data_IF_582098145113
#
_entry.id   IF_582098145113
#
_cell.length_a   1.000
_cell.length_b   1.000
_cell.length_c   1.000
_cell.angle_alpha   90.00
_cell.angle_beta   90.00
_cell.angle_gamma   90.00
#
_symmetry.space_group_name_H-M   'P 1'
#
loop_
_entity.id
_entity.type
_entity.pdbx_description
1 polymer ?
#
# COMPACT_ATOMS: atom_id res chain seq x y z
N UNK A 1 19.57 14.16 7.13
CA UNK A 1 18.96 14.60 7.87
C UNK A 1 18.28 15.88 8.37
N UNK A 2 16.63 16.01 8.57
CA UNK A 2 16.14 16.82 8.62
C UNK A 2 16.45 18.01 9.69
N UNK A 3 16.17 19.30 10.17
CA UNK A 3 16.49 20.24 10.99
C UNK A 3 15.26 19.43 12.03
N UNK A 4 15.52 19.30 13.02
CA UNK A 4 13.91 19.41 14.12
C UNK A 4 13.72 20.75 14.68
N UNK A 5 14.48 21.77 14.20
CA UNK A 5 14.01 23.29 14.58
C UNK A 5 12.36 23.66 14.86
N UNK A 6 11.75 22.75 14.46
CA UNK A 6 10.20 23.32 14.11
C UNK A 6 9.29 23.04 15.59
N UNK A 7 10.27 22.09 16.57
CA UNK A 7 9.79 22.14 17.94
C UNK A 7 9.72 23.10 18.55
N UNK A 8 11.12 23.83 18.77
CA UNK A 8 11.25 24.95 19.20
C UNK A 8 10.28 26.14 18.66
N UNK A 9 9.43 25.83 17.68
CA UNK A 9 8.58 27.32 16.94
C UNK A 9 7.12 27.06 17.34
N UNK A 10 6.55 26.33 18.42
CA UNK A 10 5.24 25.91 18.98
C UNK A 10 4.92 26.80 19.85
N UNK A 11 6.03 28.33 20.12
CA UNK A 11 5.26 29.85 20.26
C UNK A 11 4.62 30.27 19.31
N UNK A 12 4.70 29.76 18.09
CA UNK A 12 3.93 30.42 16.54
C UNK A 12 2.60 30.31 16.42
N UNK A 13 2.56 28.47 17.51
CA UNK A 13 0.97 28.15 17.62
C UNK A 13 -0.06 28.92 17.73
N UNK A 14 -1.26 29.25 17.26
CA UNK A 14 -2.40 29.96 17.75
C UNK A 14 -3.04 29.33 18.89
N UNK A 15 -2.97 30.16 19.81
CA UNK A 15 -3.49 29.83 20.79
C UNK A 15 -5.69 29.25 20.69
N UNK A 16 -5.62 28.11 20.85
CA UNK A 16 -6.61 27.54 21.20
C UNK A 16 -7.25 27.05 19.53
N UNK A 17 -6.30 26.84 19.01
CA UNK A 17 -6.52 25.82 17.33
C UNK A 17 -5.42 24.84 17.39
N UNK A 18 -6.30 23.87 16.60
CA UNK A 18 -5.14 22.98 16.89
C UNK A 18 -4.50 23.25 15.67
N UNK A 19 -3.17 23.05 16.07
CA UNK A 19 -1.87 23.22 14.81
C UNK A 19 -1.38 21.47 14.68
N UNK A 20 -1.19 21.81 13.35
CA UNK A 20 0.16 20.47 12.91
C UNK A 20 1.10 21.27 11.86
N UNK A 21 2.23 21.05 12.11
CA UNK A 21 3.55 21.53 11.23
C UNK A 21 4.29 19.86 10.75
N UNK A 22 4.76 20.22 9.44
CA UNK A 22 5.17 18.87 9.28
C UNK A 22 6.06 19.67 8.13
N UNK A 23 7.40 19.32 8.03
CA UNK A 23 8.63 19.39 7.09
C UNK A 23 9.36 18.37 7.02
N UNK A 24 8.81 18.02 5.56
CA UNK A 24 9.76 16.74 4.61
C UNK A 24 10.31 16.63 4.04
N UNK A 25 11.76 15.69 3.79
CA UNK A 25 12.06 15.54 1.96
C UNK A 25 11.53 14.42 2.08
N UNK A 26 11.87 14.31 0.63
CA UNK A 26 11.41 12.92 -0.28
C UNK A 26 12.71 13.11 -1.39
N UNK A 27 13.20 12.03 -1.07
CA UNK A 27 14.22 11.57 -2.50
C UNK A 27 13.97 10.33 -3.26
N UNK A 28 14.05 10.17 -4.36
CA UNK A 28 14.04 9.07 -5.13
C UNK A 28 14.91 8.62 -6.11
N UNK A 29 15.31 7.43 -6.32
CA UNK A 29 16.31 7.10 -7.15
C UNK A 29 15.26 5.74 -8.29
N UNK A 30 15.81 6.54 -9.66
CA UNK A 30 15.00 5.07 -10.49
C UNK A 30 15.94 4.83 -12.09
N UNK A 31 16.26 3.86 -11.48
CA UNK A 31 17.46 3.66 -12.77
C UNK A 31 16.42 2.37 -14.11
N UNK A 32 16.60 2.20 -15.47
CA UNK A 32 15.57 1.52 -16.03
C UNK A 32 16.59 1.11 -17.16
N UNK A 33 16.37 -0.55 -17.00
CA UNK A 33 16.92 -1.22 -18.71
C UNK A 33 15.53 -1.67 -19.24
N UNK A 34 16.22 -1.46 -20.42
CA UNK A 34 14.97 -2.59 -21.85
C UNK A 34 15.55 -2.91 -22.74
N UNK A 35 15.92 -4.52 -22.64
CA UNK A 35 16.53 -5.07 -23.80
C UNK A 35 18.29 -5.18 -23.36
N UNK A 36 19.00 -4.93 -21.84
CA UNK A 36 19.88 -4.43 -21.96
C UNK A 36 20.05 -2.74 -22.25
N UNK A 37 19.77 -2.06 -22.59
CA UNK A 37 20.08 -0.60 -23.09
C UNK A 37 19.70 0.12 -21.86
N UNK A 38 19.90 1.36 -21.36
CA UNK A 38 19.72 1.90 -20.06
C UNK A 38 18.51 3.39 -20.85
N UNK A 39 17.47 2.81 -20.46
CA UNK A 39 16.61 3.80 -20.97
C UNK A 39 15.71 4.74 -19.96
N UNK A 40 16.18 4.83 -18.61
CA UNK A 40 15.99 5.64 -17.99
C UNK A 40 16.53 5.80 -16.67
N UNK A 41 16.88 6.95 -16.24
CA UNK A 41 17.79 7.19 -15.47
C UNK A 41 17.61 8.72 -14.78
N UNK A 42 16.73 8.74 -13.96
CA UNK A 42 16.61 9.58 -13.06
C UNK A 42 16.72 9.86 -11.41
N UNK A 43 16.90 10.61 -10.76
CA UNK A 43 17.15 11.62 -9.26
C UNK A 43 15.97 12.23 -9.08
N UNK A 44 15.09 12.44 -8.15
CA UNK A 44 14.76 13.46 -7.68
C UNK A 44 14.58 13.67 -6.40
N UNK A 45 14.57 15.05 -5.77
CA UNK A 45 14.47 15.58 -4.19
C UNK A 45 13.45 16.52 -4.48
N UNK A 46 12.86 16.39 -3.34
CA UNK A 46 11.82 17.40 -3.00
C UNK A 46 12.08 17.54 -1.66
N UNK A 47 11.36 18.96 -1.44
CA UNK A 47 11.52 19.13 0.29
C UNK A 47 11.01 20.56 0.56
N UNK A 48 9.83 20.94 1.56
CA UNK A 48 9.32 21.80 1.76
C UNK A 48 8.64 21.69 3.30
N UNK A 49 8.02 22.74 3.62
CA UNK A 49 7.31 22.81 5.23
C UNK A 49 5.44 22.90 4.66
N UNK A 50 4.91 22.33 5.38
CA UNK A 50 3.51 22.74 5.34
C UNK A 50 3.19 22.84 7.32
N UNK A 51 1.96 23.82 7.17
CA UNK A 51 0.70 23.74 8.71
C UNK A 51 -0.36 23.55 8.02
N UNK A 52 -0.90 22.81 8.78
CA UNK A 52 -2.59 22.55 8.96
C UNK A 52 -3.05 23.48 10.37
N UNK A 53 -3.60 23.88 10.23
CA UNK A 53 -4.36 24.99 11.37
C UNK A 53 -6.02 24.33 11.85
N UNK A 54 -6.31 24.16 12.81
CA UNK A 54 -7.83 23.57 13.43
C UNK A 54 -8.47 25.01 13.69
N UNK A 55 -9.64 25.55 13.53
CA UNK A 55 -10.40 26.78 14.31
C UNK A 55 -11.72 26.55 14.14
N UNK A 56 -12.29 26.30 15.19
CA UNK A 56 -14.30 26.20 15.16
C UNK A 56 -14.58 25.54 14.64
N UNK A 57 -13.98 24.15 14.07
CA UNK A 57 -13.81 22.84 13.19
C UNK A 57 -14.03 23.12 11.52
N UNK A 58 -13.29 24.37 11.31
CA UNK A 58 -12.92 24.74 9.86
C UNK A 58 -10.84 24.26 9.84
N UNK A 59 -10.67 23.47 8.72
CA UNK A 59 -9.21 23.83 8.57
C UNK A 59 -8.85 24.81 7.66
N UNK A 60 -7.26 24.73 7.95
CA UNK A 60 -6.65 26.42 6.54
C UNK A 60 -5.39 25.55 6.58
N UNK A 61 -4.73 25.35 5.49
CA UNK A 61 -3.34 24.53 4.91
C UNK A 61 -2.65 25.53 4.61
N UNK A 62 -2.07 25.44 4.21
CA UNK A 62 -0.50 26.31 3.75
C UNK A 62 0.88 25.25 3.33
N UNK A 63 1.28 25.51 2.46
CA UNK A 63 2.76 24.85 2.04
C UNK A 63 3.82 25.45 1.22
N UNK A 64 4.75 25.36 1.64
CA UNK A 64 6.06 26.21 1.15
C UNK A 64 6.99 25.15 1.13
N UNK A 65 7.88 25.32 -0.31
CA UNK A 65 9.40 24.35 -0.82
C UNK A 65 10.35 25.27 0.14
N UNK A 66 11.36 23.99 -0.10
CA UNK A 66 12.24 24.31 1.41
C UNK A 66 11.87 24.20 2.43
N UNK A 67 12.94 24.11 3.39
CA UNK A 67 12.82 23.24 5.12
C UNK A 67 13.67 24.75 5.59
N UNK A 68 13.06 26.05 5.55
CA UNK A 68 13.56 26.96 6.34
C UNK A 68 12.83 27.66 7.89
N UNK A 69 13.53 28.46 8.76
CA UNK A 69 12.37 28.59 9.82
C UNK A 69 11.98 29.36 9.58
N UNK A 70 11.88 30.62 8.32
CA UNK A 70 11.02 31.63 7.47
C UNK A 70 9.82 31.02 7.25
N UNK A 71 10.41 29.84 6.57
CA UNK A 71 9.35 29.06 6.21
C UNK A 71 7.96 28.57 6.92
N UNK A 72 8.83 27.77 7.90
CA UNK A 72 7.53 27.45 9.02
C UNK A 72 6.82 28.84 9.40
N UNK A 73 7.43 29.96 9.84
CA UNK A 73 6.36 30.97 10.59
C UNK A 73 5.51 31.43 9.36
N UNK A 74 5.85 31.22 8.14
CA UNK A 74 4.94 31.68 7.22
C UNK A 74 3.84 30.94 6.58
N UNK A 75 3.87 29.42 6.49
CA UNK A 75 3.33 28.37 6.60
C UNK A 75 1.90 28.22 7.80
N UNK A 76 2.74 28.52 9.14
CA UNK A 76 1.66 29.12 10.22
C UNK A 76 0.93 29.73 10.11
N UNK A 77 1.19 30.84 9.39
CA UNK A 77 0.62 32.30 10.09
C UNK A 77 -0.66 31.85 8.48
N UNK A 78 -0.16 32.01 7.33
CA UNK A 78 -1.34 31.36 6.02
C UNK A 78 -2.44 30.62 6.29
N UNK A 79 -1.73 28.98 7.34
CA UNK A 79 -3.04 28.76 7.61
C UNK A 79 -3.69 29.11 8.46
N UNK A 80 -3.41 29.82 9.34
CA UNK A 80 -4.14 30.21 10.37
C UNK A 80 -4.75 31.39 10.03
N UNK A 81 -4.59 32.29 8.90
CA UNK A 81 -5.28 33.05 8.37
C UNK A 81 -6.79 32.33 7.84
N UNK A 82 -6.25 31.23 7.02
CA UNK A 82 -6.67 30.58 6.07
C UNK A 82 -8.29 30.06 7.19
N UNK A 83 -8.01 29.71 8.00
CA UNK A 83 -8.96 28.82 9.07
C UNK A 83 -9.55 30.16 9.49
N UNK A 84 -8.79 31.14 9.47
CA UNK A 84 -9.72 32.26 10.60
C UNK A 84 -11.11 32.75 9.49
N UNK A 85 -10.41 33.05 8.10
CA UNK A 85 -11.71 33.49 7.07
C UNK A 85 -12.43 32.65 6.81
N UNK A 86 -12.06 31.45 6.73
CA UNK A 86 -13.19 30.35 6.47
C UNK A 86 -14.46 30.14 7.43
N UNK A 87 -13.63 30.47 8.81
CA UNK A 87 -14.65 30.07 10.69
C UNK A 87 -15.61 31.74 10.55
N UNK A 88 -15.06 32.40 10.16
CA UNK A 88 -16.07 33.61 10.17
C UNK A 88 -16.77 33.64 9.22
N UNK A 89 -17.19 32.75 8.23
CA UNK A 89 -17.95 32.43 6.96
C UNK A 89 -18.36 31.10 7.17
N UNK A 90 -18.75 30.25 7.89
CA UNK A 90 -18.88 28.77 8.33
C UNK A 90 -19.55 29.32 9.34
N UNK A 91 -18.82 29.44 10.30
CA UNK A 91 -19.35 29.47 11.66
C UNK A 91 -19.66 28.64 12.22
N UNK A 92 -19.22 27.47 12.24
CA UNK A 92 -19.16 26.28 12.63
C UNK A 92 -19.67 26.11 13.96
N UNK A 93 -18.84 26.45 14.69
CA UNK A 93 -18.33 26.67 16.79
C UNK A 93 -17.75 25.49 17.19
N UNK A 94 -17.41 24.37 15.85
CA UNK A 94 -17.05 23.33 16.36
C UNK A 94 -15.67 23.00 17.91
N UNK A 95 -16.05 22.41 18.91
CA UNK A 95 -15.03 22.46 19.73
C UNK A 95 -13.52 22.23 19.06
N UNK A 96 -12.59 22.32 20.03
CA UNK A 96 -11.22 21.59 19.58
C UNK A 96 -11.15 20.28 19.36
N UNK A 97 -10.50 19.77 18.99
CA UNK A 97 -10.55 17.86 18.80
C UNK A 97 -9.98 17.55 20.74
N UNK A 98 -10.29 16.28 20.93
CA UNK A 98 -9.93 15.22 21.98
C UNK A 98 -8.06 15.51 21.43
N UNK A 99 -7.45 15.91 22.55
CA UNK A 99 -5.99 15.94 22.48
C UNK A 99 -5.57 14.66 22.06
N UNK A 100 -4.21 14.68 21.30
CA UNK A 100 -3.31 13.16 21.19
C UNK A 100 -2.30 13.44 22.63
N UNK A 101 -1.85 12.16 23.15
CA UNK A 101 -0.92 11.76 24.09
C UNK A 101 -0.18 13.03 24.01
N UNK A 102 0.93 13.21 24.64
CA UNK A 102 2.03 14.16 24.59
C UNK A 102 3.04 13.41 24.52
N UNK A 103 3.88 13.25 23.73
CA UNK A 103 5.21 12.69 23.21
C UNK A 103 6.07 12.58 22.39
N UNK A 104 7.19 12.44 22.08
CA UNK A 104 7.92 12.24 20.86
C UNK A 104 8.48 11.09 20.28
N UNK A 105 8.18 10.68 19.36
CA UNK A 105 8.60 9.68 18.86
C UNK A 105 9.44 9.69 17.42
N UNK A 106 10.83 8.81 17.91
CA UNK A 106 11.54 9.17 16.37
C UNK A 106 12.13 7.72 16.54
N UNK A 107 11.51 7.42 15.22
CA UNK A 107 11.89 6.20 14.10
C UNK A 107 12.46 6.50 12.76
N UNK A 108 13.55 7.14 12.62
CA UNK A 108 14.20 7.69 11.77
C UNK A 108 15.71 7.27 11.78
N UNK A 109 15.86 6.61 10.76
CA UNK A 109 17.89 6.07 10.66
C UNK A 109 18.09 7.08 9.24
N UNK A 110 19.01 8.12 9.22
CA UNK A 110 19.61 8.71 8.02
C UNK A 110 20.61 7.03 7.44
N UNK A 111 19.76 6.56 6.76
CA UNK A 111 20.83 5.50 5.51
C UNK A 111 21.62 6.35 4.37
N UNK A 112 23.28 5.07 4.17
CA UNK A 112 23.66 6.05 3.14
C UNK A 112 22.61 5.61 1.72
N UNK A 113 22.90 6.39 0.86
CA UNK A 113 22.10 6.42 -0.41
C UNK A 113 23.43 5.61 -1.49
N UNK A 114 23.46 5.07 -2.02
CA UNK A 114 24.34 4.13 -3.12
C UNK A 114 24.50 5.51 -4.24
N UNK A 115 25.75 5.45 -4.95
CA UNK A 115 25.52 6.25 -5.95
C UNK A 115 25.25 5.82 -7.18
N UNK A 116 24.63 6.67 -8.14
CA UNK A 116 23.77 5.89 -9.35
C UNK A 116 24.01 5.29 -10.22
N UNK A 117 25.74 4.99 -10.22
CA UNK A 117 26.22 4.08 -10.89
C UNK A 117 26.25 2.79 -10.25
N UNK A 118 26.20 2.62 -8.99
CA UNK A 118 25.87 1.41 -8.07
C UNK A 118 24.14 0.39 -8.56
N UNK A 119 23.70 1.39 -8.73
CA UNK A 119 21.98 0.38 -9.25
C UNK A 119 22.10 0.40 -10.80
N UNK A 120 23.22 1.02 -11.83
CA UNK A 120 23.50 0.25 -13.29
C UNK A 120 23.83 -0.50 -13.07
N UNK A 121 25.20 -0.80 -12.41
CA UNK A 121 26.04 -1.59 -12.30
C UNK A 121 25.28 -2.84 -11.97
N UNK A 122 25.09 -2.89 -11.15
CA UNK A 122 23.70 -4.00 -10.30
C UNK A 122 22.82 -4.69 -11.38
N UNK A 123 21.73 -3.74 -11.90
CA UNK A 123 20.96 -4.42 -12.87
C UNK A 123 21.16 -4.79 -14.28
N UNK A 124 22.39 -4.47 -14.52
CA UNK A 124 23.34 -4.47 -15.95
C UNK A 124 23.73 -5.86 -15.28
N UNK A 125 24.35 -6.57 -14.21
CA UNK A 125 24.26 -7.81 -14.29
C UNK A 125 23.51 -8.76 -14.49
N UNK A 126 22.28 -8.24 -13.60
CA UNK A 126 21.13 -9.05 -13.84
C UNK A 126 20.28 -9.03 -15.02
N UNK A 127 20.18 -8.05 -16.46
CA UNK A 127 20.57 -8.93 -17.48
C UNK A 127 21.32 -9.21 -18.47
N UNK A 128 22.16 -9.02 -17.95
CA UNK A 128 23.52 -9.81 -18.43
C UNK A 128 23.13 -11.40 -18.06
N UNK A 129 22.74 -11.88 -16.81
CA UNK A 129 22.96 -13.24 -16.51
C UNK A 129 21.17 -13.81 -17.45
N UNK A 130 20.03 -12.63 -17.16
CA UNK A 130 18.71 -13.52 -18.40
C UNK A 130 19.34 -13.38 -19.88
N UNK A 131 19.89 -12.44 -19.96
CA UNK A 131 20.34 -12.16 -21.74
C UNK A 131 21.01 -13.74 -21.60
N UNK A 132 21.88 -14.30 -21.08
CA UNK A 132 23.23 -15.33 -21.49
C UNK A 132 21.93 -16.36 -20.78
N UNK A 133 21.28 -16.73 -19.95
CA UNK A 133 20.79 -18.27 -19.81
C UNK A 133 19.31 -18.20 -20.65
N UNK A 134 18.73 -16.91 -20.91
CA UNK A 134 17.24 -17.31 -21.33
C UNK A 134 16.87 -16.88 -22.48
N UNK A 135 17.90 -17.28 -23.75
CA UNK A 135 17.87 -16.26 -25.10
C UNK A 135 16.32 -16.62 -26.17
N UNK A 136 15.28 -17.50 -25.58
CA UNK A 136 13.55 -17.15 -25.63
C UNK A 136 13.01 -16.56 -25.37
N UNK A 137 13.44 -15.71 -24.70
CA UNK A 137 12.65 -14.23 -24.28
C UNK A 137 12.67 -13.31 -24.73
N UNK A 138 11.18 -12.96 -25.54
CA UNK A 138 10.99 -11.96 -26.55
C UNK A 138 11.34 -10.13 -25.79
N UNK A 139 11.00 -10.89 -25.10
CA UNK A 139 10.99 -9.12 -23.99
C UNK A 139 12.10 -9.41 -22.64
N UNK A 140 12.51 -8.18 -21.98
CA UNK A 140 12.95 -8.17 -21.24
C UNK A 140 13.18 -6.65 -20.14
N UNK A 141 12.74 -6.48 -19.27
CA UNK A 141 12.37 -5.30 -18.65
C UNK A 141 13.09 -5.30 -17.40
N UNK A 142 14.29 -4.35 -16.54
CA UNK A 142 15.01 -4.47 -15.44
C UNK A 142 14.40 -2.87 -14.56
N UNK A 143 13.46 -2.89 -13.43
CA UNK A 143 13.69 -1.26 -13.18
C UNK A 143 13.89 -1.17 -11.62
N UNK A 144 15.33 -0.87 -11.31
CA UNK A 144 15.69 -0.66 -9.83
C UNK A 144 15.04 0.63 -9.06
N UNK A 145 14.20 0.99 -7.98
CA UNK A 145 14.11 1.86 -7.44
C UNK A 145 14.55 2.28 -5.98
N UNK A 146 15.09 3.13 -5.32
CA UNK A 146 14.79 3.50 -4.07
C UNK A 146 14.44 5.19 -3.85
N UNK A 147 13.13 4.65 -2.25
CA UNK A 147 12.53 6.32 -2.14
C UNK A 147 12.74 5.96 -0.61
N UNK A 148 12.99 7.23 -0.53
CA UNK A 148 13.21 7.99 0.86
C UNK A 148 12.24 9.22 1.27
N UNK A 149 11.05 8.89 2.14
CA UNK A 149 10.87 10.29 2.90
C UNK A 149 11.16 10.13 4.07
N UNK A 150 11.75 11.80 4.61
CA UNK A 150 12.09 12.06 5.96
C UNK A 150 10.58 13.16 5.99
N UNK A 151 10.42 12.52 7.31
CA UNK A 151 9.21 13.92 8.60
C UNK A 151 9.68 14.44 9.38
N UNK A 152 10.03 15.18 9.89
CA UNK A 152 9.12 15.92 11.05
C UNK A 152 8.31 16.17 11.33
N UNK A 153 7.71 16.18 12.23
CA UNK A 153 6.22 16.21 13.04
C UNK A 153 5.91 17.23 14.37
N UNK A 154 5.44 18.44 14.13
CA UNK A 154 4.92 18.73 15.56
C UNK A 154 3.44 19.51 15.52
N UNK A 155 3.17 19.35 16.80
CA UNK A 155 1.43 19.20 16.93
C UNK A 155 1.58 20.43 18.24
N UNK A 156 0.30 21.17 18.22
CA UNK A 156 -0.09 22.04 19.43
C UNK A 156 -0.29 20.86 20.78
N UNK A 157 -0.85 20.21 20.46
CA UNK A 157 -0.80 18.78 21.98
C UNK A 157 1.04 18.42 22.37
N UNK A 158 1.82 18.55 21.69
CA UNK A 158 2.72 18.19 21.52
C UNK A 158 3.40 16.59 21.71
N UNK A 159 2.52 16.28 20.40
CA UNK A 159 2.81 14.73 19.82
C UNK A 159 3.41 14.91 18.86
N UNK A 160 4.64 14.58 18.72
CA UNK A 160 5.66 15.16 17.60
C UNK A 160 6.27 13.67 17.38
N UNK A 161 6.71 14.24 15.97
CA UNK A 161 7.52 12.82 15.21
C UNK A 161 8.93 13.20 14.83
N UNK A 162 9.41 12.66 14.45
CA UNK A 162 10.70 12.40 13.60
C UNK A 162 10.83 10.80 12.91
N UNK A 163 10.37 10.73 11.55
CA UNK A 163 10.12 9.52 10.94
C UNK A 163 10.19 8.93 9.52
N UNK A 164 11.10 8.28 9.52
CA UNK A 164 11.37 7.72 7.86
C UNK A 164 10.27 6.66 7.34
N UNK A 165 10.70 6.36 5.80
CA UNK A 165 10.27 5.47 5.05
C UNK A 165 11.64 5.26 3.95
N UNK A 166 12.33 4.32 4.16
CA UNK A 166 13.16 3.91 2.98
C UNK A 166 13.00 2.53 2.75
N UNK A 167 12.64 2.43 1.29
CA UNK A 167 12.21 0.85 0.56
C UNK A 167 12.99 1.10 -0.69
N UNK A 168 12.82 -0.11 -0.89
CA UNK A 168 13.67 -0.46 -2.53
C UNK A 168 13.61 -1.66 -3.08
N UNK A 169 12.98 -1.62 -4.73
CA UNK A 169 12.76 -2.18 -5.24
C UNK A 169 13.14 -2.81 -6.36
N UNK A 170 13.36 -4.22 -6.91
CA UNK A 170 14.12 -4.56 -8.27
C UNK A 170 12.77 -5.23 -9.18
N UNK A 171 12.57 -4.31 -10.51
CA UNK A 171 10.99 -4.90 -10.94
C UNK A 171 12.03 -5.56 -12.22
N UNK A 172 11.58 -7.09 -12.35
CA UNK A 172 11.60 -7.56 -13.79
C UNK A 172 10.75 -7.77 -14.28
N UNK A 173 10.51 -7.77 -15.62
CA UNK A 173 9.54 -8.54 -16.40
C UNK A 173 10.36 -9.31 -17.35
N UNK A 174 9.58 -10.49 -18.13
CA UNK A 174 10.25 -10.92 -18.93
C UNK A 174 8.75 -11.69 -19.75
N UNK A 175 9.24 -11.15 -20.68
CA UNK A 175 7.81 -11.90 -22.04
C UNK A 175 8.17 -13.06 -23.35
N UNK A 176 7.37 -13.95 -23.18
CA UNK A 176 7.80 -15.00 -23.83
C UNK A 176 6.35 -14.45 -25.57
N UNK A 177 6.41 -15.07 -26.24
CA UNK A 177 5.50 -15.33 -27.74
C UNK A 177 5.07 -17.15 -27.46
N UNK A 178 3.81 -16.37 -27.08
CA UNK A 178 2.92 -17.95 -27.28
C UNK A 178 3.07 -18.67 -28.78
N UNK A 179 2.16 -20.06 -28.92
CA UNK A 179 2.63 -20.38 -29.86
C UNK A 179 1.65 -19.99 -31.06
N UNK A 180 0.93 -19.43 -30.45
CA UNK A 180 -0.63 -18.62 -31.51
C UNK A 180 0.00 -16.69 -31.94
N UNK A 181 1.36 -16.58 -31.11
CA UNK A 181 1.85 -15.46 -31.91
C UNK A 181 1.54 -14.40 -30.83
N UNK A 182 0.98 -14.10 -29.70
CA UNK A 182 0.40 -13.42 -28.50
C UNK A 182 1.55 -13.44 -27.57
N UNK A 183 1.74 -12.03 -27.21
CA UNK A 183 3.23 -11.78 -26.04
C UNK A 183 2.46 -12.08 -24.67
N UNK A 184 3.19 -12.77 -23.99
CA UNK A 184 2.81 -13.20 -22.51
C UNK A 184 3.41 -12.53 -21.46
N UNK A 185 3.28 -12.26 -20.52
CA UNK A 185 4.34 -10.91 -19.71
C UNK A 185 4.17 -11.49 -18.63
N UNK A 186 5.21 -11.63 -17.26
CA UNK A 186 5.16 -11.42 -16.19
C UNK A 186 6.47 -10.71 -15.26
N UNK A 187 5.99 -10.39 -14.22
CA UNK A 187 6.39 -9.55 -13.62
C UNK A 187 7.24 -10.04 -12.36
N UNK A 188 8.08 -9.93 -11.70
CA UNK A 188 9.19 -10.21 -10.95
C UNK A 188 9.19 -9.34 -9.79
N UNK A 189 8.92 -8.96 -8.49
CA UNK A 189 9.04 -7.50 -7.97
C UNK A 189 9.96 -8.38 -6.36
N UNK A 190 11.23 -7.82 -6.39
CA UNK A 190 12.16 -8.16 -5.48
C UNK A 190 12.43 -6.75 -4.47
N UNK A 191 12.83 -7.11 -3.42
CA UNK A 191 12.96 -5.73 -1.99
C UNK A 191 11.85 -5.55 -1.24
N UNK A 192 12.07 -4.45 -0.43
CA UNK A 192 11.34 -3.96 0.45
C UNK A 192 11.28 -2.61 1.52
N UNK A 193 11.33 -2.92 2.82
CA UNK A 193 11.77 -1.68 3.52
C UNK A 193 13.42 -1.62 3.67
N UNK A 194 14.17 -0.93 3.30
CA UNK A 194 15.26 -0.28 3.81
C UNK A 194 16.06 0.28 2.47
N UNK A 195 17.59 0.99 2.55
CA UNK A 195 18.31 0.94 1.24
C UNK A 195 18.40 0.03 0.02
N UNK A 196 18.77 0.61 -0.74
CA UNK A 196 19.04 -0.34 -1.86
C UNK A 196 20.06 -1.15 -1.52
N UNK A 197 21.58 -1.03 -0.87
CA UNK A 197 22.32 -2.06 -0.36
C UNK A 197 22.17 -2.49 0.99
N UNK A 198 21.33 -2.09 1.73
CA UNK A 198 20.50 -3.25 2.59
C UNK A 198 19.44 -4.03 2.18
N UNK A 199 19.35 -4.27 0.69
CA UNK A 199 18.05 -4.65 0.39
C UNK A 199 19.04 -5.57 -0.63
N UNK A 200 19.81 -5.09 -1.37
CA UNK A 200 20.46 -5.81 -2.17
C UNK A 200 22.39 -6.01 -2.26
N UNK A 201 22.82 -7.25 -2.11
CA UNK A 201 24.40 -7.34 -1.13
C UNK A 201 24.76 -7.61 -2.74
N UNK A 202 24.15 -8.88 -3.25
CA UNK A 202 25.12 -9.02 -4.97
C UNK A 202 23.86 -9.56 -5.89
N UNK A 203 24.16 -9.20 -7.02
CA UNK A 203 22.64 -9.77 -8.03
C UNK A 203 22.47 -11.01 -7.96
N UNK A 204 23.28 -12.38 -7.75
CA UNK A 204 23.83 -13.50 -7.80
C UNK A 204 22.52 -13.99 -6.42
N UNK A 205 22.01 -12.93 -5.61
CA UNK A 205 21.06 -13.16 -4.55
C UNK A 205 19.93 -13.67 -5.36
N UNK A 206 19.54 -12.87 -6.44
CA UNK A 206 17.99 -12.55 -6.83
C UNK A 206 18.01 -14.00 -8.26
N UNK A 207 19.36 -14.28 -8.90
CA UNK A 207 19.44 -15.39 -9.83
C UNK A 207 18.19 -16.49 -9.70
N UNK A 208 17.99 -17.15 -9.03
CA UNK A 208 16.99 -17.77 -8.56
C UNK A 208 15.94 -18.12 -8.34
N UNK A 209 15.44 -16.58 -8.34
CA UNK A 209 14.27 -15.88 -8.15
C UNK A 209 13.64 -15.63 -9.65
N UNK A 210 14.97 -15.27 -10.58
CA UNK A 210 14.90 -14.80 -11.92
C UNK A 210 14.32 -16.16 -12.85
N UNK A 211 15.23 -17.33 -12.10
CA UNK A 211 14.83 -18.73 -12.56
C UNK A 211 13.31 -18.91 -12.93
N UNK A 212 13.00 -18.82 -11.40
CA UNK A 212 11.51 -18.95 -10.83
C UNK A 212 10.71 -18.10 -12.13
N UNK A 213 11.20 -16.85 -12.24
CA UNK A 213 10.05 -15.93 -13.05
C UNK A 213 10.47 -16.25 -13.81
N UNK A 214 10.79 -16.87 -14.58
CA UNK A 214 11.21 -17.69 -16.16
C UNK A 214 10.25 -18.78 -16.50
N UNK A 215 10.61 -19.91 -15.43
CA UNK A 215 9.60 -20.63 -15.42
C UNK A 215 8.62 -20.84 -15.83
N UNK A 216 7.75 -19.28 -14.75
CA UNK A 216 6.26 -19.12 -14.30
C UNK A 216 5.94 -18.79 -16.22
N UNK A 217 6.84 -17.52 -17.18
CA UNK A 217 6.67 -17.03 -18.22
C UNK A 217 6.30 -18.40 -18.93
N UNK A 218 7.40 -18.95 -19.25
CA UNK A 218 7.71 -20.27 -20.39
C UNK A 218 6.61 -21.16 -19.41
N UNK A 219 5.65 -21.55 -18.65
CA UNK A 219 4.49 -22.23 -18.52
C UNK A 219 3.20 -21.53 -18.79
N UNK A 220 3.20 -19.85 -18.80
CA UNK A 220 2.23 -19.02 -18.99
C UNK A 220 2.28 -19.11 -20.42
N UNK A 221 2.88 -19.42 -21.64
CA UNK A 221 2.86 -19.27 -22.69
C UNK A 221 2.66 -20.45 -23.26
N UNK A 222 2.49 -21.52 -22.59
CA UNK A 222 1.72 -22.40 -22.61
C UNK A 222 0.46 -22.66 -22.83
N UNK A 223 0.03 -21.77 -22.01
CA UNK A 223 -1.19 -21.61 -21.27
C UNK A 223 -2.21 -21.64 -21.91
N UNK A 224 -3.44 -21.56 -21.02
CA UNK A 224 -5.17 -21.77 -21.97
C UNK A 224 -5.84 -20.50 -20.91
N UNK A 225 -7.02 -20.23 -21.79
CA UNK A 225 -8.15 -19.34 -21.60
C UNK A 225 -8.84 -19.55 -19.99
N UNK A 226 -8.81 -19.46 -19.08
CA UNK A 226 -10.11 -19.21 -18.14
C UNK A 226 -11.37 -19.42 -18.63
N UNK A 227 -12.10 -20.49 -18.31
CA UNK A 227 -13.69 -20.95 -18.32
C UNK A 227 -14.17 -19.50 -18.23
N UNK A 228 -14.93 -18.58 -18.70
CA UNK A 228 -16.03 -17.58 -17.79
C UNK A 228 -16.63 -17.94 -16.87
N UNK A 229 -17.19 -17.30 -15.94
CA UNK A 229 -18.62 -17.60 -14.71
C UNK A 229 -17.71 -17.73 -13.64
N UNK A 230 -18.93 -17.95 -12.47
CA UNK A 230 -18.63 -17.85 -11.07
C UNK A 230 -18.22 -19.59 -11.47
N UNK A 231 -16.35 -19.27 -10.72
CA UNK A 231 -16.36 -20.37 -10.49
C UNK A 231 -15.16 -20.99 -8.84
N UNK A 232 -15.62 -21.90 -8.30
CA UNK A 232 -14.43 -22.32 -7.39
C UNK A 232 -12.74 -21.91 -7.47
N UNK A 233 -12.64 -20.26 -6.37
CA UNK A 233 -10.96 -20.37 -6.78
C UNK A 233 -10.12 -19.74 -5.78
N UNK A 234 -8.73 -20.64 -5.79
CA UNK A 234 -8.60 -20.03 -4.43
C UNK A 234 -7.24 -18.85 -5.32
N UNK A 235 -7.59 -17.52 -4.56
CA UNK A 235 -6.82 -15.95 -4.30
C UNK A 235 -5.74 -16.76 -3.70
N UNK A 236 -4.29 -16.66 -4.16
CA UNK A 236 -3.60 -16.50 -3.40
C UNK A 236 -3.05 -14.97 -2.93
N UNK A 237 -2.18 -15.41 -2.04
CA UNK A 237 -1.58 -14.35 -1.36
C UNK A 237 -1.71 -12.73 -1.83
N UNK A 238 -1.07 -12.50 -3.17
CA UNK A 238 -0.99 -11.34 -3.63
C UNK A 238 -2.50 -11.01 -3.73
N UNK A 239 -3.27 -11.41 -4.63
CA UNK A 239 -4.97 -11.17 -5.07
C UNK A 239 -5.73 -11.05 -3.81
N UNK A 240 -5.49 -11.59 -2.40
CA UNK A 240 -6.03 -11.39 -1.39
C UNK A 240 -5.59 -10.14 -0.61
N UNK A 241 -4.49 -10.01 -0.61
CA UNK A 241 -4.00 -8.83 -0.05
C UNK A 241 -4.60 -7.78 -1.18
N UNK A 242 -4.93 -7.52 -2.44
CA UNK A 242 -5.40 -6.62 -3.22
C UNK A 242 -7.03 -6.53 -2.93
N UNK A 243 -7.85 -7.49 -2.78
CA UNK A 243 -8.89 -7.89 -2.54
C UNK A 243 -8.95 -7.45 -0.87
N UNK A 244 -8.19 -7.42 0.10
CA UNK A 244 -8.52 -6.75 1.49
C UNK A 244 -8.26 -5.28 1.28
N UNK A 245 -7.16 -4.30 0.32
CA UNK A 245 -7.01 -3.39 0.29
C UNK A 245 -8.22 -2.57 -0.75
N UNK A 246 -8.43 -3.06 -1.70
CA UNK A 246 -9.26 -2.31 -2.94
C UNK A 246 -10.85 -2.36 -2.73
N UNK A 247 -11.38 -3.61 -2.44
CA UNK A 247 -12.78 -3.98 -1.94
C UNK A 247 -13.19 -3.62 -1.15
N UNK A 248 -12.32 -4.11 0.22
CA UNK A 248 -12.53 -3.91 1.31
C UNK A 248 -12.41 -2.07 1.94
N UNK A 249 -10.77 -2.08 2.15
CA UNK A 249 -10.14 -1.39 2.59
C UNK A 249 -10.72 0.25 2.47
N UNK A 250 -10.61 0.65 1.14
CA UNK A 250 -11.24 2.18 1.23
C UNK A 250 -12.91 2.13 1.36
N UNK A 251 -13.50 1.06 1.47
CA UNK A 251 -15.09 1.43 2.15
C UNK A 251 -14.81 1.35 2.96
N UNK A 252 -14.15 0.69 4.26
CA UNK A 252 -14.18 1.34 5.60
C UNK A 252 -13.11 2.17 6.23
N UNK A 253 -12.95 3.12 5.05
CA UNK A 253 -12.08 4.58 5.51
C UNK A 253 -12.97 5.37 5.47
N UNK A 254 -13.28 5.86 7.14
CA UNK A 254 -14.27 6.76 7.51
C UNK A 254 -14.76 8.11 6.62
N UNK A 255 -13.86 8.40 6.04
CA UNK A 255 -14.65 9.73 5.13
C UNK A 255 -15.09 8.58 3.99
N UNK A 256 -15.20 7.65 3.37
CA UNK A 256 -15.66 6.96 2.52
C UNK A 256 -17.05 6.99 2.71
N UNK A 257 -16.63 6.55 4.15
CA UNK A 257 -18.05 6.00 5.41
C UNK A 257 -18.98 7.06 4.78
N UNK A 258 -18.39 8.25 5.57
CA UNK A 258 -19.39 9.45 5.61
C UNK A 258 -19.73 9.74 4.14
N UNK A 259 -19.42 9.61 3.28
CA UNK A 259 -19.55 9.49 1.62
C UNK A 259 -20.56 8.63 1.12
N UNK A 260 -21.23 7.34 2.09
CA UNK A 260 -22.00 7.01 2.16
C UNK A 260 -21.09 5.48 1.32
N UNK A 261 -20.33 4.88 1.63
CA UNK A 261 -19.73 3.67 1.40
C UNK A 261 -20.82 2.96 1.35
N UNK A 262 -20.70 1.56 0.67
CA UNK A 262 -21.39 -0.35 1.58
C UNK A 262 -21.09 0.01 2.69
N UNK A 263 -19.60 0.23 3.38
CA UNK A 263 -19.83 -0.05 4.64
C UNK A 263 -20.67 0.66 5.60
N UNK A 264 -21.38 1.71 5.25
CA UNK A 264 -21.64 2.77 6.22
C UNK A 264 -22.70 2.50 7.18
N UNK A 265 -23.68 1.29 6.98
CA UNK A 265 -24.58 0.96 7.52
C UNK A 265 -24.36 -1.02 7.57
N UNK A 266 -23.03 -0.95 7.45
CA UNK A 266 -22.72 -2.78 8.35
C UNK A 266 -22.03 -3.02 9.35
N UNK A 267 -21.99 -1.53 9.77
CA UNK A 267 -20.95 -1.81 11.62
C UNK A 267 -21.02 -3.07 12.29
N UNK A 268 -20.88 -3.63 12.93
CA UNK A 268 -21.50 -5.00 13.77
C UNK A 268 -22.28 -5.97 12.85
N UNK A 269 -22.45 -5.65 11.49
CA UNK A 269 -22.81 -6.98 10.93
C UNK A 269 -22.08 -8.00 10.21
N UNK A 270 -22.70 -9.27 9.53
CA UNK A 270 -21.40 -9.77 9.11
C UNK A 270 -21.18 -9.68 7.60
N UNK A 271 -20.07 -8.93 7.15
CA UNK A 271 -19.60 -8.67 5.84
C UNK A 271 -18.82 -9.85 4.92
N UNK A 272 -18.40 -10.90 5.85
CA UNK A 272 -17.74 -12.05 5.29
C UNK A 272 -17.70 -13.14 6.14
N UNK A 273 -17.15 -14.78 5.90
CA UNK A 273 -17.30 -15.84 6.73
C UNK A 273 -16.64 -15.97 7.89
N UNK A 274 -17.09 -16.20 8.53
CA UNK A 274 -16.19 -16.29 10.03
C UNK A 274 -14.71 -16.41 9.84
N UNK A 275 -14.11 -17.54 8.86
CA UNK A 275 -12.93 -17.76 8.99
C UNK A 275 -12.39 -16.24 8.45
N UNK A 276 -12.70 -15.14 8.11
CA UNK A 276 -12.42 -14.00 7.52
C UNK A 276 -12.31 -12.87 8.52
N UNK A 277 -10.86 -12.75 9.12
CA UNK A 277 -10.36 -11.20 10.10
C UNK A 277 -9.93 -10.53 9.23
N UNK A 278 -9.73 -9.07 9.65
CA UNK A 278 -9.39 -8.30 8.61
C UNK A 278 -8.21 -7.07 9.20
N UNK A 279 -7.45 -6.32 9.33
CA UNK A 279 -6.62 -5.58 10.03
C UNK A 279 -5.57 -4.43 9.00
N UNK A 280 -5.53 -3.33 9.58
CA UNK A 280 -5.18 -2.55 9.11
C UNK A 280 -3.64 -2.11 9.85
N UNK A 281 -2.18 -2.85 9.80
CA UNK A 281 -1.68 -2.82 10.52
C UNK A 281 -0.58 -1.63 10.57
N UNK A 282 -0.22 -1.23 11.65
CA UNK A 282 0.89 -0.08 11.58
C UNK A 282 2.10 -0.63 11.80
N UNK A 283 2.72 -0.56 12.56
CA UNK A 283 4.30 -0.64 12.61
C UNK A 283 4.73 -2.38 12.54
N UNK A 284 3.66 -2.94 12.98
CA UNK A 284 4.14 -4.11 13.52
C UNK A 284 3.22 -5.47 13.06
N UNK A 285 3.44 -6.43 12.27
CA UNK A 285 2.23 -7.44 11.45
C UNK A 285 2.44 -8.66 11.98
N UNK A 286 1.69 -9.06 12.64
CA UNK A 286 2.04 -10.96 12.85
C UNK A 286 3.11 -11.23 13.33
N UNK A 287 3.75 -10.47 14.75
CA UNK A 287 4.75 -10.63 15.23
C UNK A 287 6.23 -10.33 14.55
N UNK A 288 6.15 -9.50 13.64
CA UNK A 288 7.38 -9.18 12.99
C UNK A 288 7.15 -7.70 12.23
N UNK A 289 8.35 -6.93 11.93
CA UNK A 289 8.03 -5.56 11.34
C UNK A 289 7.02 -5.40 10.01
N UNK A 290 5.89 -4.46 9.87
CA UNK A 290 5.45 -4.19 9.11
C UNK A 290 6.10 -4.08 7.40
N UNK A 291 5.07 -4.49 6.98
CA UNK A 291 6.03 -4.12 5.09
C UNK A 291 6.50 -2.72 4.79
N UNK A 292 5.37 -1.69 5.80
CA UNK A 292 5.97 0.08 5.28
C UNK A 292 5.10 -0.07 6.62
N UNK A 293 6.14 0.06 7.70
CA UNK A 293 5.91 0.73 9.25
C UNK A 293 5.58 1.89 9.41
N UNK A 294 4.70 2.45 10.22
CA UNK A 294 4.03 3.43 10.39
C UNK A 294 3.83 4.30 11.73
N UNK A 295 4.87 4.65 12.71
CA UNK A 295 4.77 4.59 13.69
C UNK A 295 4.14 5.79 14.56
N UNK A 296 3.60 6.77 13.85
CA UNK A 296 2.95 8.11 13.71
C UNK A 296 2.70 8.60 12.50
N UNK A 297 1.25 9.03 12.49
CA UNK A 297 0.85 9.71 11.63
C UNK A 297 0.94 11.21 11.23
N UNK A 298 0.39 12.03 10.13
CA UNK A 298 0.57 13.40 9.68
C UNK A 298 -0.04 14.26 10.39
N UNK A 299 -1.18 14.03 11.61
CA UNK A 299 -1.89 14.44 12.71
C UNK A 299 -0.96 14.41 13.95
N UNK A 300 -0.66 13.97 13.97
CA UNK A 300 0.29 13.40 15.49
C UNK A 300 0.18 12.03 15.80
N UNK A 301 -0.93 11.48 15.54
CA UNK A 301 -1.41 10.05 15.97
C UNK A 301 -0.29 9.54 16.40
N UNK A 302 -0.03 8.77 17.30
CA UNK A 302 0.68 7.62 17.85
C UNK A 302 0.16 5.93 16.97
N UNK A 303 0.65 5.21 15.97
CA UNK A 303 0.40 5.07 15.37
C UNK A 303 -0.28 3.22 16.07
N UNK A 304 -1.59 2.86 15.95
CA UNK A 304 -1.48 1.35 16.20
C UNK A 304 -2.72 0.64 15.23
N UNK A 305 -2.93 -0.65 15.59
CA UNK A 305 -3.75 -1.58 14.45
C UNK A 305 -5.09 -1.04 14.77
N UNK A 306 -5.25 -1.08 13.39
CA UNK A 306 -6.75 -1.09 13.06
C UNK A 306 -7.62 -2.17 12.94
N UNK A 307 -8.41 -2.63 14.02
CA UNK A 307 -9.31 -4.10 13.31
C UNK A 307 -10.49 -3.25 12.45
N UNK A 308 -10.53 -3.86 11.32
CA UNK A 308 -11.31 -3.89 10.63
C UNK A 308 -12.41 -4.91 10.37
N UNK A 309 -12.54 -6.32 10.37
CA UNK A 309 -13.38 -7.59 10.23
C UNK A 309 -12.69 -8.35 11.14
N UNK A 310 -13.56 -8.65 12.33
CA UNK A 310 -13.33 -10.00 13.34
C UNK A 310 -14.17 -10.88 13.18
N UNK A 311 -14.25 -12.41 12.54
CA UNK A 311 -14.73 -13.34 12.62
C UNK A 311 -15.82 -13.23 11.62
N UNK A 312 -15.72 -12.78 10.71
CA UNK A 312 -16.26 -12.15 9.71
C UNK A 312 -17.69 -11.16 10.01
N UNK A 313 -17.12 -10.35 10.92
CA UNK A 313 -18.16 -9.08 11.40
C UNK A 313 -17.22 -7.98 11.21
N UNK A 314 -18.09 -7.11 10.62
CA UNK A 314 -17.37 -5.46 10.76
C UNK A 314 -17.49 -4.50 11.64
N UNK A 315 -16.25 -4.63 12.55
CA UNK A 315 -15.86 -4.04 13.62
C UNK A 315 -15.36 -2.95 14.08
N UNK A 316 -14.96 -2.12 12.98
CA UNK A 316 -14.13 -0.83 12.81
C UNK A 316 -13.57 -0.09 11.41
N UNK A 317 -13.44 1.07 11.61
CA UNK A 317 -13.26 1.76 10.49
C UNK A 317 -11.41 2.20 10.96
N UNK A 318 -10.88 2.75 9.45
CA UNK A 318 -9.99 3.82 9.97
C UNK A 318 -10.30 5.40 9.76
N UNK A 319 -9.62 5.60 11.17
CA UNK A 319 -10.02 6.87 11.32
C UNK A 319 -8.85 8.02 11.01
N UNK A 320 -8.74 8.89 11.24
CA UNK A 320 -8.19 10.69 11.57
C UNK A 320 -8.90 11.08 12.63
N UNK A 321 -8.14 12.31 13.33
CA UNK A 321 -8.61 12.77 14.22
C UNK A 321 -10.16 13.10 14.72
N UNK A 322 -10.33 14.13 13.34
CA UNK A 322 -12.19 14.52 13.32
C UNK A 322 -13.21 13.45 12.70
N UNK A 323 -12.79 12.21 12.40
CA UNK A 323 -13.36 10.74 11.97
C UNK A 323 -13.81 10.32 13.49
N UNK A 324 -12.70 9.88 13.99
CA UNK A 324 -12.75 9.24 15.40
C UNK A 324 -13.57 9.91 16.35
N UNK A 325 -13.23 11.38 16.44
CA UNK A 325 -14.14 11.87 17.45
C UNK A 325 -15.95 11.89 17.08
N UNK A 326 -16.49 11.97 15.63
CA UNK A 326 -17.60 11.71 15.47
C UNK A 326 -18.16 10.64 15.26
N UNK A 327 -17.17 9.65 15.09
CA UNK A 327 -18.54 8.33 15.11
C UNK A 327 -17.74 7.91 16.98
N UNK A 328 -17.33 8.23 17.65
CA UNK A 328 -16.71 7.50 19.39
C UNK A 328 -16.34 6.99 19.15
N UNK A 329 -14.79 6.86 18.30
CA UNK A 329 -14.05 5.79 17.92
C UNK A 329 -12.90 6.37 18.34
N UNK A 330 -11.48 5.79 18.35
CA UNK A 330 -10.17 6.19 18.88
C UNK A 330 -9.39 6.52 17.54
N UNK A 331 -9.07 7.39 17.09
CA UNK A 331 -7.78 7.59 15.89
C UNK A 331 -6.49 6.43 15.98
N UNK A 332 -6.03 5.67 14.72
CA UNK A 332 -5.50 4.73 14.72
C UNK A 332 -4.31 5.14 13.77
N UNK A 333 -3.59 6.27 13.90
CA UNK A 333 -2.74 6.64 12.96
C UNK A 333 -2.71 6.27 11.68
N UNK A 334 -4.27 6.61 10.82
CA UNK A 334 -4.15 6.71 9.19
C UNK A 334 -4.44 7.75 8.82
N UNK A 335 -4.11 9.27 9.07
CA UNK A 335 -4.09 10.33 8.69
C UNK A 335 -2.41 10.74 8.27
N UNK A 336 -2.50 10.15 6.41
CA UNK A 336 -1.26 10.57 5.69
C UNK A 336 -1.04 10.96 5.12
N UNK A 337 -0.23 11.74 4.43
CA UNK A 337 -0.51 12.68 3.32
C UNK A 337 0.74 12.43 2.68
N UNK A 338 1.49 12.35 1.16
CA UNK A 338 2.51 11.83 0.62
C UNK A 338 3.39 12.78 0.26
N UNK A 339 3.19 13.81 -0.40
CA UNK A 339 3.95 15.11 -0.60
C UNK A 339 3.55 16.02 0.57
N UNK A 340 4.73 16.92 0.86
CA UNK A 340 5.13 17.97 1.26
C UNK A 340 3.86 18.78 1.37
N UNK A 341 3.46 19.53 0.52
CA UNK A 341 2.05 20.05 0.09
C UNK A 341 1.15 19.65 0.05
N UNK A 342 0.50 18.26 0.28
CA UNK A 342 -0.26 17.45 0.38
C UNK A 342 -0.97 17.88 1.88
N UNK A 343 -2.29 17.98 2.32
CA UNK A 343 -3.33 17.90 3.28
C UNK A 343 -3.36 15.72 3.65
N UNK A 344 -3.40 15.88 5.05
CA UNK A 344 -2.95 14.27 5.60
C UNK A 344 -4.73 14.07 4.80
N UNK A 345 -4.78 12.87 4.75
CA UNK A 345 -6.29 12.10 4.51
C UNK A 345 -6.38 10.73 5.07
N UNK A 346 -7.28 10.32 5.30
CA UNK A 346 -7.36 8.60 5.63
C UNK A 346 -7.06 7.64 4.64
N UNK A 347 -6.01 7.15 5.25
CA UNK A 347 -4.92 6.11 4.35
C UNK A 347 -4.61 5.04 4.68
N UNK A 348 -4.93 3.81 4.34
CA UNK A 348 -4.63 2.23 4.36
C UNK A 348 -2.84 2.36 5.11
N UNK A 349 -2.47 1.16 5.69
CA UNK A 349 -1.27 1.59 6.39
C UNK A 349 -0.45 -0.05 5.82
N UNK A 350 -0.85 -1.44 5.96
CA UNK A 350 -0.44 -2.32 6.00
C UNK A 350 -2.01 -3.25 6.18
N UNK A 351 -2.48 -3.29 5.10
CA UNK A 351 -3.90 -3.98 5.11
C UNK A 351 -3.54 -5.21 5.08
N UNK A 352 -4.24 -6.18 5.54
CA UNK A 352 -4.53 -8.07 5.01
C UNK A 352 -5.32 -8.74 5.91
N UNK A 353 -5.76 -9.50 5.13
CA UNK A 353 -6.76 -10.46 5.94
C UNK A 353 -5.54 -11.43 6.89
N UNK A 354 -6.08 -11.89 7.54
CA UNK A 354 -5.31 -12.92 8.86
C UNK A 354 -5.35 -14.41 8.49
N UNK A 355 -4.01 -14.84 8.62
CA UNK A 355 -3.77 -16.51 8.19
C UNK A 355 -4.76 -16.90 8.74
N UNK A 356 -5.31 -18.18 8.15
CA UNK A 356 -6.24 -19.66 8.75
C UNK A 356 -5.49 -20.51 9.37
N UNK A 357 -5.67 -22.05 9.39
CA UNK A 357 -5.23 -22.72 9.54
C UNK A 357 -4.78 -24.14 8.65
N UNK A 358 -5.62 -23.49 7.45
CA UNK A 358 -5.22 -24.52 6.51
C UNK A 358 -3.38 -24.19 5.34
N UNK A 359 -2.90 -25.80 5.24
CA UNK A 359 -2.05 -25.57 4.12
C UNK A 359 -2.59 -25.30 3.04
N UNK A 360 -1.93 -24.28 2.28
CA UNK A 360 -1.76 -24.04 0.37
C UNK A 360 -2.40 -25.70 -0.39
N UNK A 361 -1.66 -26.39 0.19
CA UNK A 361 -1.47 -27.87 -0.50
C UNK A 361 -2.80 -28.68 -0.30
N UNK A 362 -3.37 -28.53 0.99
CA UNK A 362 -4.80 -28.97 1.17
C UNK A 362 -5.88 -28.35 0.67
N UNK A 363 -5.89 -26.94 0.45
CA UNK A 363 -6.56 -26.32 -0.39
C UNK A 363 -6.98 -26.46 -1.50
N UNK A 364 -5.71 -26.74 -2.22
CA UNK A 364 -5.34 -27.21 -3.47
C UNK A 364 -6.12 -28.23 -3.92
N UNK A 365 -5.85 -29.33 -3.08
CA UNK A 365 -6.28 -30.90 -2.84
C UNK A 365 -7.67 -30.90 -2.52
N UNK A 366 -8.61 -29.58 -2.15
CA UNK A 366 -10.14 -29.93 -1.69
C UNK A 366 -10.61 -29.58 -2.99
N UNK A 367 -10.21 -28.93 -4.46
CA UNK A 367 -10.83 -28.26 -5.46
C UNK A 367 -10.26 -29.04 -6.62
N UNK A 368 -12.04 -30.09 -6.75
CA UNK A 368 -12.48 -30.79 -7.68
C UNK A 368 -12.07 -30.32 -9.20
N UNK A 369 -12.45 -28.84 -9.27
CA UNK A 369 -12.39 -28.16 -10.46
C UNK A 369 -12.79 -27.20 -10.40
N UNK A 370 -11.73 -26.15 -11.13
CA UNK A 370 -11.41 -24.41 -10.48
C UNK A 370 -10.35 -24.23 -10.77
N UNK A 371 -9.71 -22.92 -10.40
CA UNK A 371 -8.63 -22.11 -10.18
C UNK A 371 -7.81 -21.98 -9.46
N UNK A 372 -6.51 -21.95 -9.18
CA UNK A 372 -5.60 -21.26 -8.40
C UNK A 372 -4.83 -19.97 -9.36
N UNK A 373 -5.59 -18.72 -8.12
CA UNK A 373 -5.24 -17.35 -9.03
C UNK A 373 -4.19 -16.63 -8.20
N UNK A 374 -2.73 -16.55 -9.09
CA UNK A 374 -1.73 -16.30 -8.27
C UNK A 374 -1.43 -14.55 -7.99
N UNK A 375 -0.96 -14.00 -9.77
CA UNK A 375 -0.90 -12.59 -9.33
C UNK A 375 -1.37 -11.68 -9.88
N UNK A 376 -2.24 -10.27 -9.93
CA UNK A 376 -2.51 -9.15 -10.17
C UNK A 376 -1.61 -8.28 -10.90
N UNK A 377 -1.92 -7.39 -11.62
CA UNK A 377 -1.23 -5.69 -11.95
C UNK A 377 -2.09 -4.95 -12.05
N UNK A 378 -3.65 -4.72 -11.81
CA UNK A 378 -4.30 -4.00 -11.11
C UNK A 378 -5.38 -3.85 -10.72
N UNK A 379 -6.02 -3.28 -10.02
CA UNK A 379 -7.22 -3.42 -9.55
C UNK A 379 -8.17 -2.28 -9.20
N UNK A 380 -9.74 -2.54 -9.33
CA UNK A 380 -10.45 -1.14 -9.03
C UNK A 380 -11.43 -1.87 -8.03
N UNK A 381 -11.57 -0.82 -7.50
CA UNK A 381 -12.87 -1.71 -6.86
C UNK A 381 -13.93 -0.03 -6.45
N UNK A 382 -15.03 -0.26 -6.44
CA UNK A 382 -15.88 1.33 -6.17
C UNK A 382 -16.51 1.34 -4.65
N UNK A 383 -16.99 2.56 -4.29
CA UNK A 383 -17.57 2.78 -3.09
C UNK A 383 -18.88 1.81 -2.67
N UNK A 384 -19.54 1.34 -4.09
CA UNK A 384 -20.34 -0.01 -3.74
C UNK A 384 -20.30 -1.30 -3.13
N UNK A 385 -18.49 -1.24 -2.98
CA UNK A 385 -17.84 -2.50 -3.07
C UNK A 385 -17.75 -3.72 -4.57
N UNK A 386 -18.46 -3.24 -5.29
CA UNK A 386 -18.40 -3.60 -6.87
C UNK A 386 -16.57 -4.05 -7.22
N UNK A 387 -15.92 -4.94 -7.24
CA UNK A 387 -14.43 -5.22 -7.50
C UNK A 387 -14.38 -5.41 -9.16
N UNK A 388 -13.14 -5.29 -10.02
CA UNK A 388 -12.52 -6.05 -10.88
C UNK A 388 -11.18 -6.08 -10.52
N UNK A 389 -10.72 -6.97 -10.52
CA UNK A 389 -8.88 -7.45 -11.06
C UNK A 389 -8.54 -7.95 -11.88
N UNK A 390 -7.06 -7.38 -12.86
CA UNK A 390 -6.68 -8.59 -13.73
C UNK A 390 -5.94 -9.26 -12.98
N UNK A 391 -5.85 -10.59 -13.58
CA UNK A 391 -5.04 -11.66 -12.96
C UNK A 391 -4.35 -12.25 -14.16
N UNK A 392 -2.82 -11.81 -13.54
CA UNK A 392 -2.30 -12.05 -14.85
C UNK A 392 -1.34 -13.60 -14.73
N UNK A 393 -1.61 -14.35 -13.87
CA UNK A 393 -0.82 -15.82 -13.74
C UNK A 393 -1.92 -16.55 -13.00
N UNK A 394 -1.94 -17.80 -13.04
CA UNK A 394 -2.95 -18.62 -12.17
C UNK A 394 -2.68 -20.13 -13.05
N UNK A 395 -3.34 -20.87 -12.51
CA UNK A 395 -3.31 -22.33 -13.36
C UNK A 395 -4.60 -23.03 -13.31
N UNK A 396 -4.84 -23.79 -13.93
CA UNK A 396 -6.14 -24.43 -13.80
C UNK A 396 -5.96 -25.72 -12.45
N UNK A 397 -7.28 -26.07 -11.47
CA UNK A 397 -7.00 -27.26 -10.97
C UNK A 397 -8.21 -27.91 -11.25
N UNK A 398 -7.67 -29.87 -11.47
CA UNK A 398 -8.60 -30.58 -11.80
C UNK A 398 -8.32 -31.85 -10.54
N UNK A 399 -8.92 -32.52 -10.02
CA UNK A 399 -8.75 -33.21 -9.16
C UNK A 399 -8.01 -33.31 -8.30
N UNK A 400 -8.49 -31.76 -7.69
CA UNK A 400 -7.02 -31.41 -6.56
C UNK A 400 -5.29 -31.20 -7.12
N UNK A 401 -5.59 -31.18 -8.17
CA UNK A 401 -4.28 -30.93 -8.55
C UNK A 401 -3.90 -29.76 -9.90
N UNK A 402 -2.89 -29.17 -9.50
CA UNK A 402 -2.48 -28.02 -10.37
C UNK A 402 -2.28 -28.71 -11.74
N UNK A 403 -2.99 -27.81 -12.50
CA UNK A 403 -3.00 -28.63 -14.25
C UNK A 403 -2.06 -27.11 -15.17
N UNK A 404 -2.96 -26.85 -16.10
CA UNK A 404 -2.01 -25.56 -17.28
C UNK A 404 -2.09 -24.51 -16.25
N UNK A 405 -1.26 -23.49 -16.84
CA UNK A 405 -1.35 -22.56 -16.55
C UNK A 405 -2.23 -21.59 -17.39
N UNK A 406 -3.19 -20.40 -16.54
CA UNK A 406 -3.89 -19.74 -17.55
C UNK A 406 -3.20 -18.54 -17.90
N UNK A 407 -3.65 -17.99 -18.90
CA UNK A 407 -3.48 -16.76 -19.87
C UNK A 407 -4.37 -15.50 -18.95
N UNK A 408 -3.99 -14.73 -18.92
CA UNK A 408 -4.61 -12.69 -18.67
C UNK A 408 -5.99 -13.26 -18.67
N UNK A 409 -6.60 -13.09 -17.26
CA UNK A 409 -8.20 -12.73 -17.11
C UNK A 409 -8.38 -11.69 -15.74
N UNK A 410 -9.90 -12.02 -15.78
CA UNK A 410 -10.21 -10.89 -14.75
C UNK A 410 -11.19 -11.60 -13.61
N UNK A 411 -11.12 -11.17 -12.87
CA UNK A 411 -11.80 -11.30 -11.74
C UNK A 411 -13.09 -10.49 -11.24
N UNK A 412 -14.17 -10.66 -11.04
CA UNK A 412 -15.02 -9.36 -10.75
C UNK A 412 -16.40 -9.86 -9.73
N UNK A 413 -16.56 -9.10 -9.10
CA UNK A 413 -17.97 -9.57 -8.07
C UNK A 413 -18.24 -8.18 -6.67
N UNK A 414 -18.78 -8.72 -5.94
CA UNK A 414 -19.53 -7.58 -4.50
C UNK A 414 -18.65 -8.08 -3.67
N UNK A 415 -17.27 -7.46 -3.13
CA UNK A 415 -16.49 -7.77 -1.85
C UNK A 415 -17.26 -8.45 -1.02
N UNK A 416 -18.09 -8.04 -0.19
CA UNK A 416 -18.64 -8.63 0.77
C UNK A 416 -19.53 -9.67 0.59
N UNK A 417 -20.21 -10.18 -0.61
CA UNK A 417 -20.68 -11.60 -1.10
C UNK A 417 -19.80 -12.16 -1.41
N UNK A 418 -18.99 -11.60 -1.96
CA UNK A 418 -17.59 -13.06 -2.12
C UNK A 418 -16.93 -13.06 -1.11
N UNK A 419 -17.14 -12.54 -0.05
CA UNK A 419 -16.37 -12.82 1.09
C UNK A 419 -16.66 -13.59 2.24
N UNK A 420 -18.39 -13.34 1.90
CA UNK A 420 -19.41 -14.70 2.64
C UNK A 420 -18.94 -16.20 2.29
N UNK A 421 -18.57 -16.35 0.87
CA UNK A 421 -18.17 -17.47 0.59
C UNK A 421 -16.44 -18.23 0.83
N UNK A 422 -15.89 -17.55 1.13
CA UNK A 422 -14.83 -18.13 1.66
C UNK A 422 -14.91 -19.17 2.84
N UNK A 423 -14.75 -20.76 2.19
CA UNK A 423 -14.59 -21.59 2.90
C UNK A 423 -13.13 -21.82 3.59
N UNK A 424 -12.03 -21.73 3.05
CA UNK A 424 -11.12 -22.04 3.41
C UNK A 424 -9.81 -21.20 3.08
N UNK A 425 -9.18 -21.28 4.14
CA UNK A 425 -7.96 -19.97 4.51
C UNK A 425 -6.45 -20.68 4.92
N UNK A 426 -5.74 -20.33 4.39
CA UNK A 426 -4.07 -20.91 4.29
C UNK A 426 -3.24 -20.23 5.49
N UNK A 427 -2.65 -20.67 6.29
CA UNK A 427 -1.89 -20.60 7.67
C UNK A 427 -0.74 -19.49 7.20
N UNK A 428 -0.29 -19.16 6.18
CA UNK A 428 0.96 -17.90 5.37
C UNK A 428 0.29 -16.66 4.81
N UNK A 429 0.77 -15.52 5.38
CA UNK A 429 0.63 -14.56 4.76
C UNK A 429 1.94 -13.98 3.41
N UNK A 430 1.28 -13.86 2.70
CA UNK A 430 1.94 -13.44 1.56
C UNK A 430 1.67 -11.73 1.60
N UNK A 431 3.22 -10.57 1.31
CA UNK A 431 3.00 -9.45 1.44
C UNK A 431 3.63 -8.93 -0.02
N UNK A 432 2.85 -7.90 -0.19
CA UNK A 432 3.28 -6.82 -1.16
C UNK A 432 3.48 -5.04 -1.03
N UNK A 433 4.58 -5.28 -1.39
CA UNK A 433 4.46 -3.51 -1.01
C UNK A 433 5.28 -2.06 -1.69
N UNK A 434 5.33 -2.86 -3.07
CA UNK A 434 5.73 -2.08 -3.94
C UNK A 434 4.83 -0.97 -4.52
N UNK A 435 3.66 -1.72 -4.27
CA UNK A 435 2.17 -0.81 -4.48
C UNK A 435 2.19 0.76 -4.11
N UNK A 436 1.34 1.56 -4.82
CA UNK A 436 0.50 2.48 -4.66
C UNK A 436 -0.68 2.55 -4.59
N UNK A 437 -1.35 3.10 -3.30
CA UNK A 437 -2.81 3.56 -3.30
C UNK A 437 -2.87 4.84 -4.17
N UNK A 438 -3.62 5.10 -4.96
CA UNK A 438 -4.07 6.41 -5.55
C UNK A 438 -5.24 7.28 -5.25
N UNK A 439 -5.64 7.23 -4.07
CA UNK A 439 -6.88 8.20 -3.65
C UNK A 439 -6.43 9.34 -3.25
N UNK A 440 -6.36 10.09 -4.15
CA UNK A 440 -6.18 11.48 -4.72
C UNK A 440 -4.62 11.95 -4.33
N UNK A 441 -3.98 10.59 -3.74
CA UNK A 441 -2.77 11.06 -3.53
C UNK A 441 -2.20 10.24 -4.33
N UNK A 442 -0.86 9.62 -4.83
CA UNK A 442 -0.23 8.71 -4.68
C UNK A 442 0.41 8.45 -2.95
N UNK A 443 0.16 7.06 -2.63
CA UNK A 443 0.13 6.50 -1.16
C UNK A 443 1.06 5.19 -0.84
N UNK A 444 2.39 5.11 -0.92
CA UNK A 444 3.09 3.19 -0.52
C UNK A 444 2.16 2.72 0.53
N UNK A 445 1.81 1.62 -0.17
CA UNK A 445 0.71 1.14 0.87
C UNK A 445 1.39 -0.58 0.74
N UNK A 446 1.47 -1.33 2.29
CA UNK A 446 1.45 -2.57 2.01
C UNK A 446 -0.42 -3.39 2.06
N UNK A 447 -0.26 -4.56 1.19
CA UNK A 447 -0.91 -5.17 1.39
C UNK A 447 -0.74 -6.98 1.20
N UNK A 448 -1.67 -7.32 2.65
CA UNK A 448 -1.25 -8.76 2.16
C UNK A 448 -2.22 -9.58 2.96
N UNK A 449 -1.97 -10.93 2.35
CA UNK A 449 -3.16 -11.78 2.77
C UNK A 449 -2.88 -13.57 2.82
N UNK A 450 -2.94 -14.49 3.29
CA UNK A 450 -2.98 -15.69 3.05
C UNK A 450 -4.14 -16.28 1.81
N UNK A 451 -3.97 -17.17 1.57
CA UNK A 451 -4.76 -17.80 0.06
C UNK A 451 -6.36 -18.23 0.34
N UNK A 452 -7.24 -17.59 0.19
CA UNK A 452 -8.33 -17.72 0.41
C UNK A 452 -8.97 -18.83 -0.79
N UNK A 453 -10.19 -19.90 -0.25
CA UNK A 453 -10.52 -20.01 -0.94
C UNK A 453 -12.14 -20.10 -1.17
N UNK A 454 -12.89 -19.37 -2.51
CA UNK A 454 -13.85 -18.54 -2.36
C UNK A 454 -14.70 -18.86 -3.89
N UNK A 455 -16.00 -18.24 -4.15
CA UNK A 455 -16.38 -18.73 -5.60
C UNK A 455 -16.31 -17.13 -6.19
N UNK A 456 -16.15 -16.73 -6.76
CA UNK A 456 -15.64 -15.52 -7.60
C UNK A 456 -16.16 -15.73 -9.27
N UNK A 457 -16.88 -14.38 -9.91
CA UNK A 457 -16.38 -14.31 -11.09
C UNK A 457 -15.38 -14.43 -11.84
N UNK A 458 -15.14 -15.08 -12.92
CA UNK A 458 -14.24 -15.23 -13.42
C UNK A 458 -14.30 -14.71 -14.87
N UNK A 459 -14.09 -14.31 -15.46
CA UNK A 459 -13.70 -13.06 -16.91
C UNK A 459 -13.67 -14.38 -18.19
N UNK A 460 -14.35 -14.71 -19.43
CA UNK A 460 -13.55 -15.24 -20.32
C UNK A 460 -12.78 -14.14 -21.19
N UNK A 461 -12.85 -14.75 -22.19
CA UNK A 461 -11.99 -14.11 -23.70
C UNK A 461 -13.35 -14.07 -24.16
#
# INVERSE_FOLDING_TARGET
>A
MLDTFVFDKKDLFLPGADTTVRVQRSRSRRVMLLGGNLVGNTRSESSGVSARVRRGGIYGFSSVAGCTPEGVEAVIRAAGENAAFMDERLRRGKPALRGTPAGRITEYADAPDPEQKYYIDFIRQLDAYIAGKFPDLASRRIVAINECIEKVIATSDCADGHVGMNRSYIYVQMGATTPAGVTVELMGIYGGWGAFDYQFHTPEEIYPELDKLHEKVMKKREGVYAEAGVKTCILAGELSGMLAHEAVGHTVEADMVMGGSVAAHMMGKQVASELVSMVDFAHTALGKPAPLPVWIDDEGVAAKDAVLIRDGILVGYMHNRESAERFGAEPCGNARAFAFSDEPLIRMRNTAVLPGKSKLEDIIASVDDGYLLCNTNNGQADTTGEFMFGVTMGYEIKKGKLGRAILDTTISGVAFEMLKTVDMVSDTVEWCSSGYCGKKQPMPVGLGGPALRCRVNVGGR
#
